data_IF_104091378062
#
_entry.id   IF_104091378062
#
_cell.length_a   1.000
_cell.length_b   1.000
_cell.length_c   1.000
_cell.angle_alpha   90.00
_cell.angle_beta   90.00
_cell.angle_gamma   90.00
#
_symmetry.space_group_name_H-M   'P 1'
#
loop_
_entity.id
_entity.type
_entity.pdbx_description
1 polymer ?
#
# COMPACT_ATOMS: atom_id res chain seq x y z
N UNK A 1 -4.84 -15.55 8.96
CA UNK A 1 -5.79 -15.36 7.78
C UNK A 1 -5.42 -14.33 7.18
N UNK A 2 -4.48 -14.58 6.09
CA UNK A 2 -4.66 -13.02 5.03
C UNK A 2 -5.45 -12.55 4.74
N UNK A 3 -5.69 -11.35 4.92
CA UNK A 3 -6.92 -10.68 4.13
C UNK A 3 -6.63 -9.70 3.21
N UNK A 4 -6.47 -10.17 1.65
CA UNK A 4 -6.16 -9.83 0.33
C UNK A 4 -7.22 -8.25 0.50
N UNK A 5 -8.22 -9.04 1.01
CA UNK A 5 -10.04 -8.36 0.75
C UNK A 5 -9.85 -6.78 0.99
N UNK A 6 -10.80 -6.02 -0.20
CA UNK A 6 -10.68 -4.49 0.28
C UNK A 6 -12.07 -3.90 0.26
N UNK A 7 -12.23 -3.17 1.22
CA UNK A 7 -13.61 -2.98 1.13
C UNK A 7 -13.46 -1.44 1.09
N UNK A 8 -14.63 -0.93 0.89
CA UNK A 8 -15.08 0.14 -0.03
C UNK A 8 -16.58 0.67 0.87
N UNK A 9 -16.39 1.71 2.32
CA UNK A 9 -17.45 2.31 2.61
C UNK A 9 -18.47 3.54 2.09
N UNK A 10 -19.49 3.20 1.77
CA UNK A 10 -20.59 4.56 1.04
C UNK A 10 -20.91 5.17 2.12
N UNK A 11 -20.89 6.58 3.29
CA UNK A 11 -21.30 7.32 4.16
C UNK A 11 -22.64 7.22 3.81
N UNK A 12 -23.06 7.78 2.53
CA UNK A 12 -24.66 8.13 1.98
C UNK A 12 -25.76 6.89 2.14
N UNK A 13 -25.04 5.63 2.22
CA UNK A 13 -25.95 4.83 1.98
C UNK A 13 -25.67 3.54 3.38
N UNK A 14 -24.68 3.86 4.31
CA UNK A 14 -24.12 3.31 5.52
C UNK A 14 -23.65 2.16 5.35
N UNK A 15 -23.26 1.75 4.19
CA UNK A 15 -23.18 0.35 3.67
C UNK A 15 -21.44 -0.09 3.37
N UNK A 16 -21.03 -1.20 3.48
CA UNK A 16 -19.95 -1.56 3.18
C UNK A 16 -19.83 -2.76 1.85
N UNK A 17 -18.27 -2.38 0.86
CA UNK A 17 -18.91 -3.06 -0.16
C UNK A 17 -17.69 -4.01 -0.40
N UNK A 18 -17.13 -4.77 -1.10
CA UNK A 18 -16.42 -5.74 -1.49
C UNK A 18 -15.44 -4.92 -2.55
N UNK A 19 -14.77 -4.57 -3.03
CA UNK A 19 -14.04 -3.95 -4.01
C UNK A 19 -12.94 -5.10 -4.53
N UNK A 20 -12.29 -4.49 -5.74
CA UNK A 20 -11.20 -5.71 -6.01
C UNK A 20 -10.19 -5.45 -5.32
N UNK A 21 -9.70 -6.99 -4.92
CA UNK A 21 -8.52 -7.62 -3.85
C UNK A 21 -7.05 -6.88 -4.48
N UNK A 22 -6.54 -7.32 -3.45
CA UNK A 22 -4.98 -6.88 -3.40
C UNK A 22 -4.30 -7.92 -3.97
N UNK A 23 -3.30 -7.65 -5.11
CA UNK A 23 -2.62 -8.80 -5.38
C UNK A 23 -1.75 -9.38 -4.99
N UNK A 24 -0.70 -8.59 -4.06
CA UNK A 24 0.68 -8.38 -3.81
C UNK A 24 0.72 -8.05 -2.14
N UNK A 25 0.19 -6.85 -2.20
CA UNK A 25 0.72 -6.20 -0.68
C UNK A 25 -0.15 -6.55 -0.09
N UNK A 26 0.33 -6.70 1.54
CA UNK A 26 -0.73 -7.57 2.21
C UNK A 26 0.21 -7.13 3.43
N UNK A 27 -0.36 -7.33 4.58
CA UNK A 27 -0.28 -7.22 6.03
C UNK A 27 0.62 -5.87 6.72
N UNK A 28 0.28 -4.88 7.64
CA UNK A 28 1.16 -3.84 7.70
C UNK A 28 1.63 -2.93 6.49
N UNK A 29 0.93 -3.12 5.78
CA UNK A 29 1.31 -1.85 4.21
C UNK A 29 0.62 -0.57 4.72
N UNK A 30 1.31 0.61 3.61
CA UNK A 30 1.03 1.76 4.06
C UNK A 30 -0.01 2.50 2.63
N UNK A 31 -0.94 3.17 2.79
CA UNK A 31 -1.82 3.40 1.43
C UNK A 31 -1.97 4.98 1.60
N UNK A 32 -2.18 5.39 0.69
CA UNK A 32 -2.13 6.82 0.09
C UNK A 32 -3.29 7.41 -1.01
N UNK A 33 -3.79 8.24 -0.73
CA UNK A 33 -4.81 8.59 -1.96
C UNK A 33 -3.99 9.95 -2.84
N UNK A 34 -3.78 9.77 -4.30
CA UNK A 34 -3.41 10.76 -4.65
C UNK A 34 -4.12 11.12 -5.80
N UNK A 35 -4.74 12.15 -6.43
CA UNK A 35 -4.96 12.60 -7.60
C UNK A 35 -6.12 11.56 -7.87
N UNK A 36 -7.35 11.03 -7.27
CA UNK A 36 -8.75 10.17 -7.27
C UNK A 36 -7.81 8.44 -7.35
N UNK A 37 -6.71 8.00 -6.97
CA UNK A 37 -6.47 6.96 -6.97
C UNK A 37 -5.81 6.56 -5.78
N UNK A 38 -5.92 5.46 -5.54
CA UNK A 38 -4.99 4.76 -4.13
C UNK A 38 -4.38 3.63 -4.15
N UNK A 39 -2.79 4.57 -3.46
CA UNK A 39 -1.28 3.24 -3.49
C UNK A 39 -1.47 2.88 -2.48
N UNK A 40 -1.19 1.61 -2.70
CA UNK A 40 -0.98 0.35 -1.67
C UNK A 40 0.57 -0.23 -1.87
N UNK A 41 1.46 0.71 -0.66
CA UNK A 41 2.93 0.01 -0.79
C UNK A 41 2.88 -0.66 0.46
N UNK A 42 4.38 -1.93 -0.15
CA UNK A 42 4.78 -2.60 0.48
C UNK A 42 4.02 -3.67 1.30
N UNK A 43 4.26 -4.05 3.07
CA UNK A 43 3.76 -4.89 3.82
C UNK A 43 4.66 -5.67 3.95
N UNK A 44 3.75 -6.99 4.81
CA UNK A 44 5.08 -8.35 4.82
C UNK A 44 3.94 -9.37 4.88
N UNK A 45 4.52 -10.55 4.10
CA UNK A 45 4.33 -12.01 4.05
C UNK A 45 4.15 -12.36 4.98
N UNK A 46 3.80 -13.26 5.97
CA UNK A 46 4.17 -13.82 7.08
C UNK A 46 5.33 -12.82 8.19
N UNK A 47 5.67 -13.09 9.27
CA UNK A 47 6.55 -12.43 10.17
C UNK A 47 7.76 -12.29 10.07
N UNK A 48 8.78 -12.68 9.24
CA UNK A 48 9.65 -11.94 8.59
C UNK A 48 9.71 -11.16 7.62
N UNK A 49 9.02 -11.71 6.28
CA UNK A 49 9.18 -10.98 4.73
C UNK A 49 8.63 -9.72 4.49
N UNK A 50 8.93 -8.70 4.62
CA UNK A 50 8.68 -7.28 4.01
C UNK A 50 8.83 -7.70 2.63
N UNK A 51 7.49 -6.85 1.85
CA UNK A 51 7.17 -6.77 0.51
C UNK A 51 7.95 -5.44 -0.09
N UNK A 52 7.96 -5.37 -1.35
CA UNK A 52 8.53 -3.89 -1.95
C UNK A 52 7.57 -3.90 -3.17
N UNK A 53 6.35 -4.60 -3.05
CA UNK A 53 5.63 -4.33 -4.07
C UNK A 53 5.16 -3.17 -3.84
N UNK A 54 4.20 -2.25 -5.26
CA UNK A 54 3.86 -1.03 -4.77
C UNK A 54 2.33 -1.76 -6.03
N UNK A 55 1.30 -1.65 -5.66
CA UNK A 55 0.00 -1.17 -6.65
C UNK A 55 -0.81 -0.27 -6.54
N UNK A 56 -1.78 0.71 -7.48
CA UNK A 56 -2.04 1.21 -8.06
C UNK A 56 -3.64 0.85 -8.04
N UNK A 57 -5.10 1.69 -7.84
CA UNK A 57 -6.14 0.85 -7.57
C UNK A 57 -6.68 2.27 -8.44
N UNK A 58 -7.35 1.65 -9.52
CA UNK A 58 -8.30 2.96 -9.92
C UNK A 58 -10.09 2.68 -9.31
N UNK A 59 -10.47 3.45 -8.86
CA UNK A 59 -11.80 3.40 -8.38
C UNK A 59 -13.19 3.95 -9.79
N UNK A 60 -12.74 4.07 -10.58
CA UNK A 60 -13.42 4.03 -11.63
C UNK A 60 -13.48 2.33 -12.55
N UNK A 61 -12.34 1.81 -12.39
CA UNK A 61 -12.51 0.78 -13.01
C UNK A 61 -12.44 -0.40 -12.31
N UNK A 62 -12.43 -0.41 -10.61
CA UNK A 62 -12.32 -1.12 -9.89
C UNK A 62 -10.95 -2.46 -10.09
N UNK A 63 -10.17 -2.06 -10.64
CA UNK A 63 -8.65 -2.49 -10.88
C UNK A 63 -8.03 -1.99 -10.01
N UNK A 64 -6.82 -3.42 -9.74
CA UNK A 64 -5.49 -3.26 -9.23
C UNK A 64 -4.28 -2.95 -10.52
N UNK A 65 -3.73 -1.98 -10.57
CA UNK A 65 -2.60 -2.29 -11.38
C UNK A 65 -0.60 -2.52 -10.34
N UNK A 66 0.01 -3.17 -11.17
CA UNK A 66 1.03 -3.01 -10.54
C UNK A 66 2.21 -1.95 -10.67
N UNK A 67 2.73 -1.17 -10.03
CA UNK A 67 4.18 -0.42 -10.39
C UNK A 67 4.75 -0.80 -9.93
N UNK A 68 6.28 -0.33 -10.19
CA UNK A 68 7.67 -0.27 -10.34
C UNK A 68 7.81 -0.39 -8.85
N UNK A 69 8.64 -1.60 -8.31
CA UNK A 69 8.97 -2.28 -6.89
C UNK A 69 9.54 -0.89 -5.97
N UNK A 70 9.93 -1.32 -5.00
CA UNK A 70 10.30 -0.23 -4.42
C UNK A 70 12.03 -0.93 -4.51
N UNK A 71 12.71 -0.39 -3.87
CA UNK A 71 14.03 -0.72 -3.98
C UNK A 71 14.66 -1.56 -2.77
N UNK A 72 13.89 -1.08 -1.52
CA UNK A 72 13.95 -1.35 -0.30
C UNK A 72 12.54 -1.93 -0.01
N UNK A 73 12.58 -3.51 0.77
CA UNK A 73 11.29 -3.88 1.30
C UNK A 73 10.82 -3.53 2.38
N UNK A 74 9.75 -2.85 2.39
CA UNK A 74 9.79 -1.97 3.98
C UNK A 74 7.79 -2.25 4.50
N UNK A 75 7.62 -2.82 5.40
CA UNK A 75 6.68 -2.40 6.70
C UNK A 75 6.84 -1.56 7.46
N UNK A 76 5.48 -1.38 8.66
CA UNK A 76 5.31 -0.31 9.31
C UNK A 76 5.99 0.67 9.50
N UNK A 77 6.07 1.26 7.73
CA UNK A 77 6.09 2.71 7.54
C UNK A 77 5.66 3.97 7.01
N UNK A 78 5.86 5.22 7.17
CA UNK A 78 4.75 6.19 7.03
C UNK A 78 5.08 6.63 5.42
N UNK A 79 3.75 6.81 4.76
CA UNK A 79 3.75 7.28 3.15
C UNK A 79 3.61 8.67 3.11
N UNK A 80 3.34 9.13 2.01
CA UNK A 80 2.92 10.88 1.62
C UNK A 80 3.21 11.34 0.42
N UNK A 81 2.46 12.43 -0.41
CA UNK A 81 2.43 12.98 -1.00
C UNK A 81 3.34 14.00 -0.92
N UNK A 82 5.00 14.54 -1.67
CA UNK A 82 5.56 15.62 -0.67
C UNK A 82 5.79 16.04 -2.35
N UNK A 83 5.66 17.71 -2.86
CA UNK A 83 6.24 18.00 -4.35
C UNK A 83 5.72 17.24 -5.69
N UNK A 84 4.71 16.96 -5.36
CA UNK A 84 4.50 15.81 -6.70
C UNK A 84 4.39 14.16 -6.36
N UNK A 85 5.44 13.81 -5.93
CA UNK A 85 6.12 12.93 -5.22
C UNK A 85 5.71 12.07 -4.27
N UNK A 86 5.57 10.78 -4.73
CA UNK A 86 5.25 10.02 -3.16
C UNK A 86 6.61 9.36 -2.49
N UNK A 87 6.26 9.63 -1.76
CA UNK A 87 7.54 9.81 -0.53
C UNK A 87 7.37 8.62 0.52
N UNK A 88 8.28 7.78 1.12
CA UNK A 88 8.13 6.48 1.74
C UNK A 88 9.07 6.63 3.16
N UNK A 89 8.94 6.68 4.25
CA UNK A 89 9.59 7.17 5.56
C UNK A 89 9.54 5.79 6.53
N UNK A 90 11.16 5.49 6.69
CA UNK A 90 10.98 4.54 7.82
C UNK A 90 11.00 3.00 7.30
N UNK A 91 10.52 2.57 8.40
CA UNK A 91 9.80 0.57 8.92
C UNK A 91 11.21 -0.12 9.14
N UNK A 92 10.48 -1.03 8.94
CA UNK A 92 11.18 -2.41 8.74
C UNK A 92 11.47 -3.12 7.48
N UNK A 93 12.80 -3.45 7.46
CA UNK A 93 13.16 -4.10 6.31
C UNK A 93 12.48 -5.59 6.33
N UNK A 94 12.21 -6.65 7.61
CA UNK A 94 12.04 -7.63 7.65
C UNK A 94 13.43 -8.41 8.79
N UNK A 95 14.55 -7.30 8.52
CA UNK A 95 15.71 -7.46 9.27
C UNK A 95 15.78 -6.43 10.81
N UNK A 96 15.93 -5.17 10.02
CA UNK A 96 16.20 -4.52 10.88
C UNK A 96 15.28 -3.36 10.74
N UNK A 97 15.32 -1.84 11.65
CA UNK A 97 14.08 -0.66 11.26
C UNK A 97 15.36 0.03 10.64
N UNK A 98 14.33 1.07 9.61
CA UNK A 98 15.13 1.44 8.68
C UNK A 98 15.24 3.52 8.86
N UNK A 99 15.91 3.99 8.59
CA UNK A 99 16.13 5.46 8.46
C UNK A 99 16.40 5.78 7.51
N UNK A 100 16.16 5.56 6.57
CA UNK A 100 16.32 6.02 5.19
C UNK A 100 14.48 6.15 4.71
N UNK A 101 14.63 7.53 3.54
CA UNK A 101 13.18 7.95 2.53
C UNK A 101 13.84 7.33 1.40
N UNK A 102 12.57 7.23 0.96
CA UNK A 102 12.67 6.54 -0.49
C UNK A 102 11.47 7.54 -1.53
N UNK A 103 11.32 7.52 -2.35
CA UNK A 103 10.67 8.46 -3.33
C UNK A 103 10.34 7.67 -5.08
N UNK A 104 9.03 7.65 -4.99
CA UNK A 104 8.19 7.07 -6.43
C UNK A 104 7.74 8.56 -7.02
#
# INVERSE_FOLDING_TARGET
KDLKVVERYNPITDEWRVVSSLRKCKGALSAVSIDGWIYAVGGSEGHQESLRHAEQYDPVSDTWTQLPDMLTPRSHFGIGRMFGQLHVIGGFSGICELDQCERF
#
